data_IF_045666294375
#
_entry.id   IF_045666294375
#
_cell.length_a   1.000
_cell.length_b   1.000
_cell.length_c   1.000
_cell.angle_alpha   90.00
_cell.angle_beta   90.00
_cell.angle_gamma   90.00
#
_symmetry.space_group_name_H-M   'P 1'
#
loop_
_entity.id
_entity.type
_entity.pdbx_description
1 polymer ?
#
# COMPACT_ATOMS: atom_id res chain seq x y z
N UNK A 1 1.94 8.24 -3.32
CA UNK A 1 1.55 8.35 -2.13
C UNK A 1 -0.02 8.26 -1.91
N UNK A 2 -0.94 8.44 -3.23
CA UNK A 2 -2.37 8.94 -2.95
C UNK A 2 -3.47 8.16 -2.20
N UNK A 3 -3.00 7.17 -3.33
CA UNK A 3 -4.26 5.41 -3.24
C UNK A 3 -3.95 5.26 -1.85
N UNK A 4 -2.43 5.17 -1.44
CA UNK A 4 -2.25 4.78 0.05
C UNK A 4 -3.29 5.53 1.12
N UNK A 5 -3.43 6.66 1.17
CA UNK A 5 -4.33 7.53 1.85
C UNK A 5 -5.56 6.95 1.64
N UNK A 6 -5.70 7.10 0.43
CA UNK A 6 -6.86 6.79 -0.12
C UNK A 6 -8.04 5.27 0.59
N UNK A 7 -7.12 5.04 0.43
CA UNK A 7 -7.37 3.09 0.97
C UNK A 7 -7.13 2.76 2.58
N UNK A 8 -6.22 3.85 3.33
CA UNK A 8 -6.20 3.95 5.00
C UNK A 8 -7.30 4.09 5.08
N UNK A 9 -8.04 5.15 4.01
CA UNK A 9 -9.45 5.89 4.95
C UNK A 9 -10.38 4.53 5.57
N UNK A 10 -10.69 3.49 4.89
CA UNK A 10 -12.07 2.84 5.28
C UNK A 10 -11.06 1.83 6.60
N UNK A 11 -9.99 1.62 6.25
CA UNK A 11 -9.26 0.94 7.39
C UNK A 11 -9.47 1.96 8.98
N UNK A 12 -8.81 3.00 8.76
CA UNK A 12 -9.06 3.93 10.23
C UNK A 12 -9.99 4.35 10.70
N UNK A 13 -11.35 4.82 9.31
CA UNK A 13 -12.56 4.88 10.06
C UNK A 13 -13.71 4.06 10.46
N UNK A 14 -13.45 2.72 10.02
CA UNK A 14 -14.37 1.48 10.13
C UNK A 14 -13.73 0.98 11.20
N UNK A 15 -12.59 0.44 11.74
CA UNK A 15 -12.39 -0.17 12.29
C UNK A 15 -11.18 0.25 13.38
N UNK A 16 -11.30 2.19 13.71
CA UNK A 16 -10.25 2.50 15.07
C UNK A 16 -8.93 2.42 15.00
N UNK A 17 -8.39 2.18 13.34
CA UNK A 17 -6.80 1.75 13.52
C UNK A 17 -6.41 3.25 13.45
N UNK A 18 -5.24 2.99 14.01
CA UNK A 18 -4.20 5.01 13.97
C UNK A 18 -3.80 4.90 12.71
N UNK A 19 -4.11 6.24 11.80
CA UNK A 19 -3.75 6.16 11.10
C UNK A 19 -2.02 5.63 10.27
N UNK A 20 -1.41 5.96 11.02
CA UNK A 20 0.01 5.66 10.73
C UNK A 20 0.18 4.31 10.08
N UNK A 21 -0.55 3.56 11.36
CA UNK A 21 -0.97 1.64 11.26
C UNK A 21 -1.66 1.63 9.62
N UNK A 22 -2.99 1.70 9.55
CA UNK A 22 -3.50 1.77 8.56
C UNK A 22 -2.77 2.14 7.18
N UNK A 23 -2.00 3.43 7.19
CA UNK A 23 -0.96 3.34 5.94
C UNK A 23 0.06 2.23 5.77
N UNK A 24 0.31 2.07 7.00
CA UNK A 24 1.70 1.06 7.00
C UNK A 24 0.85 -0.54 6.40
N UNK A 25 -0.11 -0.58 6.70
CA UNK A 25 -1.20 -1.95 6.39
C UNK A 25 -0.79 -2.28 4.53
N UNK A 26 -0.95 -0.94 4.12
CA UNK A 26 -1.37 -0.76 2.28
C UNK A 26 -0.43 -0.56 2.03
N UNK A 27 0.56 -0.34 2.40
CA UNK A 27 2.25 0.55 1.68
C UNK A 27 2.12 0.06 0.88
N UNK A 28 3.02 -1.28 0.97
CA UNK A 28 3.58 -2.24 0.53
C UNK A 28 3.16 -2.45 -0.88
N UNK A 29 1.72 -3.20 -0.74
CA UNK A 29 0.68 -3.67 -1.57
C UNK A 29 0.47 -2.46 -2.58
N UNK A 30 0.29 -1.35 -2.54
CA UNK A 30 0.21 -0.31 -3.40
C UNK A 30 1.53 0.31 -3.77
N UNK A 31 2.78 0.10 -3.55
CA UNK A 31 3.58 0.20 -4.18
C UNK A 31 3.76 -0.80 -5.28
N UNK A 32 3.46 -1.91 -5.01
CA UNK A 32 3.25 -2.98 -6.04
C UNK A 32 2.62 -2.96 -6.98
N UNK A 33 1.61 -2.44 -6.73
CA UNK A 33 0.79 -2.20 -7.84
C UNK A 33 1.02 -1.25 -8.90
N UNK A 34 1.73 0.38 -8.21
CA UNK A 34 2.02 1.37 -8.67
C UNK A 34 3.99 0.97 -9.60
N UNK A 35 3.90 -0.36 -9.40
CA UNK A 35 5.81 -0.45 -9.91
C UNK A 35 5.00 -0.33 -11.80
N UNK A 36 4.22 -0.59 -12.30
CA UNK A 36 3.81 -0.92 -13.56
C UNK A 36 4.25 0.58 -14.21
N UNK A 37 3.56 1.52 -13.48
CA UNK A 37 3.70 3.03 -13.57
C UNK A 37 5.09 4.14 -13.17
N UNK A 38 5.30 3.74 -11.65
CA UNK A 38 6.31 4.04 -10.99
C UNK A 38 7.79 3.57 -10.56
N UNK A 39 7.84 2.56 -11.18
CA UNK A 39 9.11 1.55 -10.57
C UNK A 39 10.62 2.66 -11.22
N UNK A 40 10.49 3.47 -12.00
CA UNK A 40 11.41 4.48 -12.08
C UNK A 40 11.75 5.19 -11.01
N UNK A 41 10.56 5.81 -10.44
CA UNK A 41 10.95 6.79 -9.72
C UNK A 41 10.99 6.20 -8.04
N UNK A 42 10.42 4.34 -8.20
CA UNK A 42 10.76 3.83 -6.62
C UNK A 42 12.49 3.17 -6.86
N UNK A 43 12.83 2.95 -7.93
CA UNK A 43 14.18 2.80 -8.15
C UNK A 43 15.31 3.85 -7.79
N UNK A 44 15.15 5.06 -8.36
CA UNK A 44 15.60 6.55 -7.99
C UNK A 44 15.94 6.44 -6.47
N UNK A 45 14.32 6.34 -5.21
CA UNK A 45 14.48 6.04 -3.90
C UNK A 45 14.89 4.99 -3.43
N UNK A 46 15.51 3.95 -3.98
CA UNK A 46 15.96 2.48 -3.66
C UNK A 46 17.54 3.11 -3.73
N UNK A 47 18.05 3.96 -4.69
CA UNK A 47 19.24 3.98 -4.71
C UNK A 47 19.80 4.53 -3.37
N UNK A 48 18.83 5.67 -2.57
CA UNK A 48 18.80 6.05 -1.14
C UNK A 48 19.09 4.90 -0.52
N UNK A 49 17.95 4.67 -0.12
CA UNK A 49 17.42 3.92 0.90
C UNK A 49 18.03 2.40 1.02
N UNK A 50 18.15 1.64 0.01
CA UNK A 50 18.82 0.39 0.05
C UNK A 50 19.98 0.70 -1.04
N UNK A 51 21.04 0.94 -0.74
CA UNK A 51 22.44 1.67 -1.60
C UNK A 51 22.57 0.07 -2.15
N UNK A 52 22.81 -1.11 -1.65
CA UNK A 52 22.94 -2.01 -2.29
C UNK A 52 22.25 -2.92 -3.01
N UNK A 53 21.03 -2.52 -3.80
CA UNK A 53 20.27 -2.62 -4.38
C UNK A 53 20.85 -2.79 -5.95
N UNK A 54 20.82 -3.31 -6.70
CA UNK A 54 21.51 -3.20 -7.72
C UNK A 54 20.54 -4.06 -9.01
N UNK A 55 20.19 -3.84 -10.42
CA UNK A 55 19.89 -4.43 -11.74
C UNK A 55 18.75 -3.72 -12.01
N UNK A 56 17.69 -4.04 -12.43
CA UNK A 56 16.71 -3.22 -13.25
C UNK A 56 16.00 -2.13 -12.30
N UNK A 57 15.80 -1.33 -12.86
CA UNK A 57 14.50 -0.61 -12.02
C UNK A 57 13.39 -1.28 -11.44
N UNK A 58 12.83 -2.34 -11.98
CA UNK A 58 12.09 -3.64 -11.35
C UNK A 58 13.00 -4.17 -10.13
N UNK A 59 13.64 -4.70 -10.04
CA UNK A 59 14.90 -5.35 -8.65
C UNK A 59 15.32 -4.15 -7.86
N UNK A 60 15.50 -3.16 -8.53
CA UNK A 60 15.50 -1.53 -7.45
C UNK A 60 14.30 -2.04 -6.48
N UNK A 61 12.55 -1.61 -7.55
CA UNK A 61 11.74 -1.73 -6.67
C UNK A 61 10.93 -2.80 -6.22
N UNK A 62 11.74 -3.78 -6.56
CA UNK A 62 11.00 -5.36 -5.52
C UNK A 62 12.02 -4.91 -4.03
N UNK A 63 13.32 -4.20 -4.50
CA UNK A 63 14.20 -4.26 -2.78
C UNK A 63 14.11 -3.46 -1.96
N UNK A 64 13.35 -1.80 -2.59
CA UNK A 64 12.58 -0.86 -2.11
C UNK A 64 11.71 -0.98 -1.01
N UNK A 65 10.40 -1.93 -1.55
CA UNK A 65 9.35 -2.83 -1.42
C UNK A 65 9.38 -3.39 -0.08
N UNK A 66 10.44 -4.57 -0.46
CA UNK A 66 11.05 -5.53 0.45
C UNK A 66 11.87 -4.51 1.86
N UNK A 67 12.65 -3.87 1.77
CA UNK A 67 12.64 -3.01 2.61
C UNK A 67 12.07 -2.33 3.46
N UNK A 68 11.03 -1.95 3.17
CA UNK A 68 9.68 -1.00 3.96
C UNK A 68 8.99 -1.99 4.67
N UNK A 69 9.10 -3.44 3.70
CA UNK A 69 7.95 -4.27 4.94
C UNK A 69 8.74 -4.81 5.96
N UNK A 70 10.35 -5.88 5.79
CA UNK A 70 11.18 -5.22 6.74
C UNK A 70 10.97 -4.47 8.17
N UNK A 71 10.98 -2.85 7.63
CA UNK A 71 10.30 -1.62 8.66
C UNK A 71 9.59 -1.88 9.10
N UNK A 72 8.31 -2.12 8.71
CA UNK A 72 7.35 -2.14 9.43
C UNK A 72 7.28 -3.33 10.15
N UNK A 73 8.13 -4.84 9.69
CA UNK A 73 7.91 -5.73 10.69
C UNK A 73 8.96 -5.23 12.31
N UNK A 74 10.04 -4.57 11.81
CA UNK A 74 10.72 -4.52 12.98
C UNK A 74 10.16 -3.32 14.25
N UNK A 75 9.17 -2.41 13.90
CA UNK A 75 8.21 -1.96 14.84
C UNK A 75 7.28 -2.90 15.61
N UNK A 76 7.34 -4.19 15.16
CA UNK A 76 5.94 -4.80 15.89
C UNK A 76 4.83 -4.65 15.47
N UNK A 77 4.62 -3.73 15.12
CA UNK A 77 3.06 -3.03 14.54
C UNK A 77 2.51 -4.47 14.22
N UNK A 78 1.08 -4.57 13.70
CA UNK A 78 0.00 -5.47 12.94
C UNK A 78 1.10 -4.75 11.45
N UNK A 79 1.06 -5.93 10.76
CA UNK A 79 1.47 -6.03 9.49
C UNK A 79 0.49 -6.72 8.40
N UNK A 80 -0.70 -7.21 8.80
CA UNK A 80 -1.95 -7.37 8.00
C UNK A 80 -3.07 -7.04 8.68
N UNK A 81 -4.29 -6.89 7.46
CA UNK A 81 -5.58 -6.25 7.87
C UNK A 81 -5.94 -6.97 8.94
N UNK A 82 -6.03 -8.78 8.41
CA UNK A 82 -6.53 -9.58 9.88
C UNK A 82 -6.37 -9.16 11.03
N UNK A 83 -4.84 -9.05 11.33
CA UNK A 83 -4.55 -8.60 12.80
C UNK A 83 -4.91 -7.50 13.23
N UNK A 84 -5.65 -6.33 12.63
CA UNK A 84 -6.15 -5.42 13.07
C UNK A 84 -7.54 -5.21 13.35
N UNK A 85 -8.45 -6.70 13.34
CA UNK A 85 -9.58 -7.48 13.68
C UNK A 85 -10.62 -7.05 12.15
N UNK A 86 -10.12 -6.57 10.78
CA UNK A 86 -10.87 -6.50 9.85
C UNK A 86 -11.33 -8.04 9.29
N UNK A 87 -12.35 -8.32 9.06
CA UNK A 87 -13.20 -9.66 8.42
C UNK A 87 -13.01 -9.66 7.00
N UNK A 88 -12.44 -10.84 6.49
CA UNK A 88 -12.77 -10.68 4.83
C UNK A 88 -13.79 -10.26 4.17
N UNK A 89 -14.98 -10.33 4.52
CA UNK A 89 -16.09 -10.43 4.00
C UNK A 89 -16.19 -8.76 4.14
N UNK A 90 -15.69 -7.81 4.79
CA UNK A 90 -15.31 -6.63 5.09
C UNK A 90 -14.77 -5.59 3.75
N UNK A 91 -14.15 -6.51 3.13
CA UNK A 91 -12.75 -6.19 2.02
C UNK A 91 -13.56 -5.39 1.34
N UNK A 92 -14.85 -6.11 0.44
CA UNK A 92 -15.39 -5.42 -0.66
C UNK A 92 -16.23 -4.02 -0.31
N UNK A 93 -16.38 -3.80 0.82
CA UNK A 93 -16.80 -2.81 1.17
C UNK A 93 -15.96 -1.63 1.35
N UNK A 94 -14.61 -2.39 2.02
CA UNK A 94 -14.15 -1.06 1.69
C UNK A 94 -13.11 -0.69 0.70
N UNK A 95 -13.23 -1.54 -0.34
CA UNK A 95 -12.92 -1.04 -1.70
C UNK A 95 -13.67 0.17 -2.38
N UNK A 96 -14.96 0.00 -1.89
CA UNK A 96 -16.37 0.85 -2.66
C UNK A 96 -16.34 2.11 -1.44
N UNK A 97 -15.68 2.14 -0.21
CA UNK A 97 -15.58 3.21 0.52
C UNK A 97 -14.23 3.91 -0.33
N UNK A 98 -12.92 3.14 -0.56
CA UNK A 98 -12.13 3.93 -0.80
C UNK A 98 -12.16 4.69 -1.89
N UNK A 99 -13.22 4.08 -2.96
CA UNK A 99 -13.40 4.70 -4.40
C UNK A 99 -14.30 6.24 -4.44
N UNK A 100 -14.81 6.60 -2.77
CA UNK A 100 -15.43 7.65 -2.91
C UNK A 100 -14.35 8.67 -2.65
N UNK A 101 -12.55 8.32 -2.31
CA UNK A 101 -11.95 9.29 -2.07
C UNK A 101 -10.93 10.18 -3.23
N UNK A 102 -11.79 10.72 -4.42
CA UNK A 102 -11.87 10.57 -5.48
C UNK A 102 -10.55 11.78 -5.86
N UNK A 103 -10.48 12.62 -5.15
CA UNK A 103 -9.37 13.71 -5.06
C UNK A 103 -7.78 12.82 -4.81
N UNK A 104 -7.97 11.91 -3.94
CA UNK A 104 -7.26 11.31 -4.05
C UNK A 104 -6.02 10.19 -4.98
N UNK A 105 -7.50 9.38 -5.10
CA UNK A 105 -7.49 8.58 -6.23
C UNK A 105 -6.66 8.90 -7.53
N UNK A 106 -7.36 10.28 -8.35
CA UNK A 106 -7.02 10.81 -9.22
C UNK A 106 -5.52 11.68 -9.28
N UNK A 107 -5.12 11.65 -8.23
CA UNK A 107 -3.13 11.73 -7.60
C UNK A 107 -2.55 10.37 -7.94
N UNK A 108 -3.26 9.25 -8.08
CA UNK A 108 -2.09 7.68 -8.08
C UNK A 108 -1.45 8.33 -9.45
N UNK A 109 -0.02 7.37 -9.32
CA UNK A 109 0.71 7.34 -10.85
C UNK A 109 0.14 6.76 -12.04
N UNK A 110 -1.24 5.95 -11.22
CA UNK A 110 -1.89 4.52 -11.90
C UNK A 110 -3.40 4.89 -11.39
N UNK A 111 -4.42 4.83 -12.96
CA UNK A 111 -5.85 4.64 -12.54
C UNK A 111 -6.10 3.76 -11.29
N UNK A 112 -7.21 3.36 -10.48
CA UNK A 112 -6.86 2.76 -9.45
C UNK A 112 -8.58 2.42 -9.58
N UNK A 113 -9.26 1.27 -9.73
CA UNK A 113 -10.45 1.08 -9.75
C UNK A 113 -10.86 0.38 -8.59
N UNK A 114 -11.86 -0.27 -8.67
CA UNK A 114 -12.78 -0.84 -7.29
C UNK A 114 -12.11 -2.72 -7.30
N UNK A 115 -11.92 -3.16 -8.75
CA UNK A 115 -11.41 -4.19 -8.33
C UNK A 115 -9.73 -4.06 -8.11
N UNK A 116 -9.27 -3.04 -8.26
CA UNK A 116 -7.65 -2.84 -8.53
C UNK A 116 -7.60 -2.95 -6.81
N UNK A 117 -8.96 -2.10 -6.06
CA UNK A 117 -8.68 -1.73 -4.56
C UNK A 117 -9.12 -2.87 -3.70
N UNK A 118 -9.75 -3.88 -4.25
CA UNK A 118 -10.35 -4.95 -3.95
C UNK A 118 -8.82 -6.02 -4.13
N UNK A 119 -8.28 -5.86 -4.90
CA UNK A 119 -6.80 -6.47 -4.86
C UNK A 119 -5.88 -6.51 -3.99
N UNK A 120 -6.13 -5.05 -3.59
CA UNK A 120 -4.98 -4.93 -3.17
C UNK A 120 -5.11 -4.78 -1.48
N UNK A 121 -6.65 -4.75 -1.01
CA UNK A 121 -7.28 -5.48 0.42
C UNK A 121 -7.05 -6.69 0.28
N UNK A 122 -7.03 -7.72 -0.91
CA UNK A 122 -6.89 -8.49 -0.41
C UNK A 122 -5.39 -9.81 -0.30
N UNK A 123 -4.44 -8.92 -1.42
CA UNK A 123 -3.16 -8.95 -0.74
C UNK A 123 -2.56 -8.78 0.74
N UNK A 124 -3.55 -7.50 0.98
CA UNK A 124 -2.48 -7.03 2.41
C UNK A 124 -3.40 -7.94 3.72
N UNK A 125 -4.34 -9.07 3.40
CA UNK A 125 -5.43 -9.82 4.15
C UNK A 125 -4.28 -10.11 5.45
#
# INVERSE_FOLDING_TARGET
MAAVHALAYPVGGIFHVPHGLSNALVLPHVLRFNAEAAAHLYAELADVIVPDATGSDASKTQALIARLEQMIAATGIPARLRDVGIARDGLARMASDAMLQTRLLVNNPRPVSEADALGIYIAAF
#
